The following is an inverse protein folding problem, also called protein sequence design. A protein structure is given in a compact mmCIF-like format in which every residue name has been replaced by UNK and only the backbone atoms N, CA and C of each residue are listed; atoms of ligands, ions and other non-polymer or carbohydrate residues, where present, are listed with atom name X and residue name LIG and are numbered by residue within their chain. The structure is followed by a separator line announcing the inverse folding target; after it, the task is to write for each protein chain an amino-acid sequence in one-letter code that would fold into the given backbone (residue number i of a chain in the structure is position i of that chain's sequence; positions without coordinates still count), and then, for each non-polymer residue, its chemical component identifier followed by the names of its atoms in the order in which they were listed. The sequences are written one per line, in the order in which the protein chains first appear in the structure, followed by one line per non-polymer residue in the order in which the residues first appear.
data_IF_666522792110
#
_entry.id   IF_666522792110
#
_cell.length_a   1.000
_cell.length_b   1.000
_cell.length_c   1.000
_cell.angle_alpha   90.00
_cell.angle_beta   90.00
_cell.angle_gamma   90.00
#
_symmetry.space_group_name_H-M   'P 1'
#
loop_
_entity.id
_entity.type
_entity.pdbx_description
1 polymer ?
#
# COMPACT_ATOMS: atom_id res chain seq x y z
N UNK A 1 -9.95 38.26 -13.55
CA UNK A 1 -9.52 36.34 -13.67
C UNK A 1 -9.32 35.49 -12.76
N UNK A 2 -10.28 34.25 -12.39
CA UNK A 2 -10.30 34.08 -11.13
C UNK A 2 -9.64 32.69 -11.74
N UNK A 3 -8.00 32.87 -10.79
CA UNK A 3 -7.27 32.01 -10.53
C UNK A 3 -7.32 30.66 -9.64
N UNK A 4 -8.18 29.71 -10.83
CA UNK A 4 -8.74 28.32 -9.69
C UNK A 4 -7.59 27.75 -9.59
N UNK A 5 -7.80 27.66 -8.20
CA UNK A 5 -7.00 27.28 -7.25
C UNK A 5 -7.09 26.11 -6.92
N UNK A 6 -6.10 25.01 -7.43
CA UNK A 6 -5.40 23.68 -6.53
C UNK A 6 -6.65 22.59 -7.02
N UNK A 7 -5.62 21.07 -6.94
CA UNK A 7 -6.17 19.75 -7.35
C UNK A 7 -6.77 19.51 -8.40
N UNK A 8 -5.38 19.61 -9.39
CA UNK A 8 -5.53 17.94 -10.44
C UNK A 8 -4.94 17.19 -9.23
N UNK A 9 -5.98 16.63 -8.45
CA UNK A 9 -5.81 15.33 -7.86
C UNK A 9 -5.07 14.47 -9.10
N UNK A 10 -3.47 14.30 -8.63
CA UNK A 10 -2.39 13.00 -8.99
C UNK A 10 -3.20 12.07 -7.93
N UNK A 11 -4.57 11.92 -8.34
CA UNK A 11 -5.40 10.22 -8.21
C UNK A 11 -4.26 9.33 -8.94
N UNK A 12 -3.14 8.81 -8.63
CA UNK A 12 -2.57 7.97 -8.25
C UNK A 12 -3.35 7.05 -7.83
N UNK A 13 -4.28 6.18 -8.71
CA UNK A 13 -4.77 4.86 -8.49
C UNK A 13 -4.17 4.37 -7.18
N UNK A 14 -3.52 4.20 -6.13
CA UNK A 14 -3.01 3.51 -5.20
C UNK A 14 -3.72 2.64 -3.97
N UNK A 15 -4.30 1.45 -4.80
CA UNK A 15 -4.45 0.03 -3.97
C UNK A 15 -3.85 0.23 -2.74
N UNK A 16 -4.29 0.18 -1.88
CA UNK A 16 -3.68 -0.04 -0.62
C UNK A 16 -3.92 -1.32 0.36
N UNK A 17 -2.86 -1.96 0.36
CA UNK A 17 -2.83 -3.49 0.70
C UNK A 17 -2.08 -3.53 2.29
N UNK A 18 -3.26 -4.17 3.05
CA UNK A 18 -2.66 -4.58 4.41
C UNK A 18 -2.22 -5.83 4.24
N UNK A 19 -1.24 -6.19 4.96
CA UNK A 19 -0.12 -6.77 5.09
C UNK A 19 -0.35 -7.39 6.49
N UNK A 20 0.07 -8.74 6.88
CA UNK A 20 0.47 -9.44 8.24
C UNK A 20 1.68 -9.78 8.11
N UNK A 21 2.66 -9.63 8.92
CA UNK A 21 3.58 -10.67 8.84
C UNK A 21 3.32 -11.90 9.61
N UNK A 22 4.22 -12.92 8.79
CA UNK A 22 3.61 -14.48 9.92
C UNK A 22 4.88 -14.65 10.60
N UNK A 23 5.81 -13.74 11.23
CA UNK A 23 7.18 -13.99 11.97
C UNK A 23 6.91 -12.79 13.36
N UNK A 24 6.24 -11.93 13.43
CA UNK A 24 6.04 -10.81 13.90
C UNK A 24 4.19 -10.41 14.28
N UNK A 25 3.89 -11.22 13.71
CA UNK A 25 2.20 -11.19 13.67
C UNK A 25 1.32 -9.55 13.60
N UNK A 26 2.47 -8.75 13.29
CA UNK A 26 2.49 -7.23 12.90
C UNK A 26 1.47 -7.12 11.83
N UNK A 27 0.51 -6.34 11.93
CA UNK A 27 -0.19 -5.56 10.72
C UNK A 27 0.45 -4.48 10.07
N UNK A 28 0.45 -3.77 8.87
CA UNK A 28 1.02 -2.54 8.15
C UNK A 28 0.38 -2.28 6.78
N UNK A 29 0.61 -1.84 6.37
CA UNK A 29 0.03 -1.07 5.04
C UNK A 29 1.02 -0.46 4.15
N UNK A 30 0.58 -1.27 2.24
CA UNK A 30 1.49 -0.41 1.56
C UNK A 30 0.84 0.10 0.52
N UNK A 31 1.09 1.12 -0.01
CA UNK A 31 0.39 1.76 -1.38
C UNK A 31 1.29 1.29 -2.69
N UNK A 32 0.07 0.26 -3.27
CA UNK A 32 0.44 -0.49 -4.72
C UNK A 32 0.20 0.93 -6.07
N UNK A 33 0.66 0.86 -6.88
CA UNK A 33 -0.02 1.67 -8.00
C UNK A 33 -0.80 0.89 -8.80
N UNK A 34 -2.69 1.02 -8.92
CA UNK A 34 -3.43 0.17 -9.44
C UNK A 34 -2.82 -0.51 -10.45
N UNK A 35 -2.01 0.09 -11.41
CA UNK A 35 -1.54 -0.10 -12.81
C UNK A 35 -0.09 -1.26 -12.15
N UNK A 36 0.37 -1.48 -11.61
CA UNK A 36 1.97 -2.26 -10.87
C UNK A 36 0.92 -3.63 -10.74
N UNK A 37 1.51 -4.88 -10.86
CA UNK A 37 1.07 -5.97 -10.26
C UNK A 37 1.18 -6.11 -8.71
N UNK A 38 -0.03 -5.89 -8.09
CA UNK A 38 0.46 -6.47 -6.52
C UNK A 38 1.91 -7.26 -6.19
N UNK A 39 2.60 -6.59 -5.49
CA UNK A 39 3.75 -7.74 -5.23
C UNK A 39 3.34 -9.05 -4.23
N UNK A 40 4.16 -9.77 -4.28
CA UNK A 40 3.37 -11.65 -3.48
C UNK A 40 4.00 -11.23 -2.10
N UNK A 41 4.99 -10.30 -2.10
CA UNK A 41 4.97 -10.17 -0.53
C UNK A 41 5.59 -8.56 -0.27
N UNK A 42 5.67 -8.17 0.97
CA UNK A 42 6.09 -6.85 1.37
C UNK A 42 7.01 -7.66 2.77
N UNK A 43 8.52 -6.70 2.67
CA UNK A 43 9.24 -6.34 3.99
C UNK A 43 8.30 -5.82 5.03
N UNK A 44 8.36 -6.64 6.27
CA UNK A 44 7.72 -6.00 7.67
C UNK A 44 8.73 -4.91 8.28
N UNK A 45 8.44 -3.58 8.46
CA UNK A 45 8.79 -2.36 9.20
C UNK A 45 9.12 -2.83 10.32
N UNK A 46 8.34 -3.47 11.49
CA UNK A 46 8.79 -4.28 12.67
C UNK A 46 10.04 -5.29 13.02
N UNK A 47 10.10 -6.46 12.04
CA UNK A 47 11.17 -7.43 12.34
C UNK A 47 11.62 -7.40 11.30
N UNK A 48 12.13 -6.90 9.62
CA UNK A 48 12.70 -6.70 8.54
C UNK A 48 12.41 -8.35 7.66
N UNK A 49 11.24 -8.86 8.35
CA UNK A 49 10.99 -10.20 7.85
C UNK A 49 10.26 -9.33 6.33
N UNK A 50 10.40 -10.60 5.41
CA UNK A 50 9.71 -10.58 3.92
C UNK A 50 8.53 -11.72 4.15
N UNK A 51 8.12 -12.89 4.90
CA UNK A 51 7.12 -13.47 5.10
C UNK A 51 6.03 -13.02 5.89
N UNK A 52 5.28 -12.18 4.80
CA UNK A 52 4.05 -11.58 4.60
C UNK A 52 2.92 -12.25 3.72
N UNK A 53 1.55 -12.01 4.39
CA UNK A 53 0.44 -12.57 4.50
C UNK A 53 -0.06 -11.12 3.85
N UNK A 54 -1.29 -11.24 2.79
CA UNK A 54 -1.94 -10.10 2.46
C UNK A 54 -3.21 -10.47 2.93
N UNK A 55 -3.65 -9.46 3.77
CA UNK A 55 -4.93 -9.74 4.74
C UNK A 55 -5.92 -9.23 3.68
N UNK A 56 -5.58 -7.87 3.36
CA UNK A 56 -7.25 -7.16 2.82
C UNK A 56 -6.47 -6.56 1.82
N UNK A 57 -7.02 -6.12 0.60
CA UNK A 57 -7.16 -5.14 -0.64
C UNK A 57 -8.09 -4.04 -0.31
N UNK A 58 -8.02 -2.87 0.21
CA UNK A 58 -8.78 -1.81 0.13
C UNK A 58 -8.03 -0.98 -1.30
N UNK A 59 -9.62 -1.22 -2.23
CA UNK A 59 -9.72 -0.52 -3.28
C UNK A 59 -11.09 0.31 -3.16
#
# INVERSE_FOLDING_TARGET
MSVIEKVKDLFVDEEKIVWQCDECDEEFETFVKETEPTPDSATCEHCGSTSTSVRRRAG
#
